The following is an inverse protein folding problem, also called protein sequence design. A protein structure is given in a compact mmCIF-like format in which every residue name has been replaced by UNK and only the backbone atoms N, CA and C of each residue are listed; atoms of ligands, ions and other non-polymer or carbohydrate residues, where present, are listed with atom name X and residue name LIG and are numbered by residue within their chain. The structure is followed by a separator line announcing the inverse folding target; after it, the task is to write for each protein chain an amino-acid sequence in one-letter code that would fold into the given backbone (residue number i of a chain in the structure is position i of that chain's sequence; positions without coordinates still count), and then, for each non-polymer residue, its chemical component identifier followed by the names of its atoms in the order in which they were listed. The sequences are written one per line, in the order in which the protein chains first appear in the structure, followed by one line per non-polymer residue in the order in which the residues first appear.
data_IF_854948248838
#
_entry.id   IF_854948248838
#
_cell.length_a   1.000
_cell.length_b   1.000
_cell.length_c   1.000
_cell.angle_alpha   90.00
_cell.angle_beta   90.00
_cell.angle_gamma   90.00
#
_symmetry.space_group_name_H-M   'P 1'
#
loop_
_entity.id
_entity.type
_entity.pdbx_description
1 polymer ?
#
# COMPACT_ATOMS: atom_id res chain seq x y z
N UNK A 1 -40.00 -41.58 53.92
CA UNK A 1 -40.89 -40.07 54.50
C UNK A 1 -41.04 -39.33 53.03
N UNK A 2 -42.46 -38.68 53.18
CA UNK A 2 -42.78 -38.40 51.98
C UNK A 2 -43.08 -37.11 51.20
N UNK A 3 -42.70 -36.58 50.70
CA UNK A 3 -43.66 -35.36 49.74
C UNK A 3 -42.87 -35.40 48.05
N UNK A 4 -43.20 -35.33 46.96
CA UNK A 4 -44.73 -34.07 46.40
C UNK A 4 -44.57 -32.87 46.52
N UNK A 5 -44.79 -32.32 45.94
CA UNK A 5 -45.33 -32.88 43.95
C UNK A 5 -44.75 -31.61 43.04
N UNK A 6 -45.08 -31.46 41.85
CA UNK A 6 -44.53 -31.04 40.96
C UNK A 6 -45.61 -29.77 39.65
N UNK A 7 -45.77 -29.45 38.58
CA UNK A 7 -45.14 -27.88 38.15
C UNK A 7 -46.40 -27.66 37.03
N UNK A 8 -46.28 -26.71 36.00
CA UNK A 8 -45.46 -26.39 35.31
C UNK A 8 -45.26 -24.60 34.89
N UNK A 9 -45.22 -23.69 34.12
CA UNK A 9 -45.84 -23.77 32.73
C UNK A 9 -44.34 -23.75 31.39
N UNK A 10 -44.57 -22.86 30.64
CA UNK A 10 -43.65 -22.61 29.70
C UNK A 10 -44.25 -21.14 28.21
N UNK A 11 -43.26 -21.45 27.38
CA UNK A 11 -43.46 -20.52 26.19
C UNK A 11 -43.04 -19.12 26.16
N UNK A 12 -42.39 -18.65 25.67
CA UNK A 12 -42.58 -17.84 24.07
C UNK A 12 -41.22 -18.15 23.14
N UNK A 13 -41.10 -18.49 22.10
CA UNK A 13 -39.79 -17.95 21.42
C UNK A 13 -40.47 -16.45 20.29
N UNK A 14 -39.81 -15.69 19.96
CA UNK A 14 -39.80 -14.46 19.70
C UNK A 14 -39.05 -14.39 18.61
N UNK A 15 -39.35 -14.88 17.43
CA UNK A 15 -39.46 -14.31 15.55
C UNK A 15 -39.87 -13.52 15.12
N UNK A 16 -39.59 -12.30 14.82
CA UNK A 16 -39.96 -11.17 14.15
C UNK A 16 -39.74 -11.09 12.99
N UNK A 17 -40.92 -11.17 11.99
CA UNK A 17 -40.78 -10.72 10.33
C UNK A 17 -40.96 -9.51 10.18
N UNK A 18 -40.22 -9.16 9.28
CA UNK A 18 -40.44 -7.83 8.66
C UNK A 18 -40.76 -7.91 6.91
N UNK A 19 -41.80 -7.31 6.52
CA UNK A 19 -42.64 -7.38 5.37
C UNK A 19 -42.10 -6.82 4.44
N UNK A 20 -41.85 -7.72 3.00
CA UNK A 20 -41.94 -6.37 1.79
C UNK A 20 -43.19 -5.55 1.49
N UNK A 21 -43.05 -4.79 1.11
CA UNK A 21 -44.45 -3.53 0.19
C UNK A 21 -43.56 -2.88 -0.69
N UNK A 22 -44.55 -2.44 -1.31
CA UNK A 22 -44.46 -1.84 -2.89
C UNK A 22 -44.58 -0.60 -3.66
N UNK A 23 -44.10 -0.65 -4.82
CA UNK A 23 -44.56 1.09 -5.31
C UNK A 23 -43.50 2.26 -4.80
N UNK A 24 -43.49 3.37 -6.29
CA UNK A 24 -43.96 3.12 -8.17
C UNK A 24 -42.95 4.09 -8.81
N UNK A 25 -43.53 3.62 -9.97
CA UNK A 25 -42.93 4.14 -11.22
C UNK A 25 -42.68 5.47 -11.76
N UNK A 26 -41.97 5.88 -12.21
CA UNK A 26 -42.29 7.32 -12.95
C UNK A 26 -41.34 7.95 -13.75
N UNK A 27 -41.41 7.56 -15.49
CA UNK A 27 -40.14 8.36 -16.45
C UNK A 27 -41.48 8.25 -17.15
N UNK A 28 -41.21 9.72 -18.51
CA UNK A 28 -40.05 10.51 -18.51
C UNK A 28 -40.55 11.96 -18.99
N UNK A 29 -39.79 13.03 -19.19
CA UNK A 29 -40.41 13.93 -20.14
C UNK A 29 -38.79 14.84 -20.82
N UNK A 30 -39.47 15.31 -22.05
CA UNK A 30 -38.75 15.67 -23.56
C UNK A 30 -38.58 16.79 -23.68
N UNK A 31 -37.54 17.33 -24.54
CA UNK A 31 -37.30 18.80 -24.95
C UNK A 31 -36.15 18.96 -25.43
N UNK A 32 -35.75 19.13 -26.25
CA UNK A 32 -35.76 18.98 -28.25
C UNK A 32 -34.51 19.75 -28.93
N UNK A 33 -34.79 19.25 -30.17
CA UNK A 33 -33.65 19.78 -31.22
C UNK A 33 -33.09 21.22 -31.30
N UNK A 34 -31.79 21.66 -31.64
CA UNK A 34 -31.65 22.68 -31.95
C UNK A 34 -30.14 22.36 -32.64
N UNK A 35 -30.17 22.70 -33.97
CA UNK A 35 -28.56 23.33 -34.85
C UNK A 35 -28.48 24.53 -34.89
N UNK A 36 -27.56 25.08 -35.52
CA UNK A 36 -25.82 24.88 -35.94
C UNK A 36 -24.88 25.51 -35.80
N UNK A 37 -23.55 25.63 -35.94
CA UNK A 37 -22.83 26.41 -36.58
C UNK A 37 -21.15 25.57 -35.91
N UNK A 38 -20.20 25.17 -36.75
CA UNK A 38 -18.89 25.23 -36.01
C UNK A 38 -17.61 26.43 -36.59
N UNK A 39 -17.08 26.38 -35.41
CA UNK A 39 -15.75 27.53 -35.54
C UNK A 39 -14.87 26.22 -34.87
N UNK A 40 -13.76 26.41 -35.70
CA UNK A 40 -12.47 25.26 -35.61
C UNK A 40 -11.65 25.87 -34.96
N UNK A 41 -11.17 26.42 -34.04
CA UNK A 41 -10.59 27.29 -33.27
C UNK A 41 -9.35 25.83 -32.62
N UNK A 42 -8.10 25.92 -33.85
CA UNK A 42 -7.02 25.67 -33.24
C UNK A 42 -5.99 26.13 -31.96
N UNK A 43 -6.57 25.43 -31.13
CA UNK A 43 -5.51 25.80 -29.77
C UNK A 43 -4.33 24.90 -29.61
N UNK A 44 -3.25 25.39 -30.49
CA UNK A 44 -2.34 24.19 -30.45
C UNK A 44 -2.07 23.94 -28.89
N UNK A 45 -1.74 22.56 -28.49
CA UNK A 45 -1.90 21.96 -27.17
C UNK A 45 -0.28 22.25 -26.83
N UNK A 46 -0.27 22.92 -25.87
CA UNK A 46 0.54 23.62 -24.67
C UNK A 46 0.24 22.00 -23.87
N UNK A 47 0.40 20.72 -24.46
CA UNK A 47 0.14 19.43 -23.07
C UNK A 47 1.37 19.53 -22.80
N UNK A 48 1.27 20.31 -21.10
CA UNK A 48 2.11 20.21 -19.94
C UNK A 48 2.61 18.72 -20.06
N UNK A 49 3.68 18.34 -19.88
CA UNK A 49 4.39 16.83 -19.56
C UNK A 49 3.84 16.75 -18.32
N UNK A 50 2.51 16.46 -17.52
CA UNK A 50 2.58 15.56 -16.66
C UNK A 50 2.54 14.15 -17.13
N UNK A 51 4.17 13.80 -16.97
CA UNK A 51 4.63 12.31 -16.61
C UNK A 51 3.50 11.47 -16.11
N UNK A 52 3.43 10.98 -16.76
CA UNK A 52 2.17 9.69 -16.43
C UNK A 52 2.84 9.19 -15.35
N UNK A 53 1.85 9.49 -14.24
CA UNK A 53 1.98 8.31 -12.66
C UNK A 53 1.35 7.24 -13.05
N UNK A 54 2.01 6.27 -13.83
CA UNK A 54 1.36 5.27 -14.55
C UNK A 54 1.16 4.17 -13.04
N UNK A 55 -0.26 3.42 -12.90
CA UNK A 55 -0.61 3.60 -11.50
C UNK A 55 0.59 1.94 -11.12
N UNK A 56 1.19 2.34 -10.52
CA UNK A 56 2.36 1.67 -9.80
C UNK A 56 1.73 0.60 -8.89
N UNK A 57 2.05 -0.55 -8.66
CA UNK A 57 1.32 -1.71 -8.04
C UNK A 57 2.38 -2.25 -7.36
N UNK A 58 2.21 -3.12 -5.96
CA UNK A 58 2.68 -3.11 -5.08
C UNK A 58 3.52 -4.28 -5.59
N UNK A 59 3.57 -5.07 -6.78
CA UNK A 59 5.11 -5.66 -6.97
C UNK A 59 6.05 -4.70 -7.97
N UNK A 60 6.01 -3.99 -8.09
CA UNK A 60 6.66 -2.57 -8.83
C UNK A 60 7.36 -2.06 -7.79
N UNK A 61 7.38 -1.76 -6.12
CA UNK A 61 7.63 -1.66 -5.12
C UNK A 61 9.02 -2.73 -4.47
N UNK A 62 9.75 -2.08 -3.24
CA UNK A 62 11.11 -2.90 -3.02
C UNK A 62 10.22 -3.81 -1.64
N UNK A 63 9.75 -4.93 -2.22
CA UNK A 63 9.66 -6.09 -1.18
C UNK A 63 10.30 -6.55 -0.60
N UNK A 64 10.22 -7.33 0.78
CA UNK A 64 10.81 -7.87 1.47
C UNK A 64 10.22 -9.16 1.55
N UNK A 65 11.24 -10.18 1.56
CA UNK A 65 10.85 -11.59 1.66
C UNK A 65 10.47 -11.71 3.09
N UNK A 66 9.40 -11.89 3.56
CA UNK A 66 8.82 -12.23 4.85
C UNK A 66 9.43 -13.64 5.82
N UNK A 67 9.20 -13.30 6.70
CA UNK A 67 10.07 -13.92 8.01
C UNK A 67 8.01 -14.21 8.57
N UNK A 68 8.19 -15.51 7.93
CA UNK A 68 7.06 -16.42 8.62
C UNK A 68 6.92 -17.49 10.02
N UNK A 69 6.59 -17.56 10.72
CA UNK A 69 6.56 -18.45 11.98
C UNK A 69 5.01 -18.59 12.58
N UNK A 70 4.87 -19.85 13.14
CA UNK A 70 3.54 -20.45 13.66
C UNK A 70 3.55 -19.40 14.70
N UNK A 71 1.80 -18.96 15.05
CA UNK A 71 1.87 -18.05 16.25
C UNK A 71 2.05 -18.72 17.42
N UNK A 72 2.39 -20.27 17.92
CA UNK A 72 2.83 -20.77 18.91
C UNK A 72 3.68 -20.68 19.10
N UNK A 73 4.93 -19.78 18.72
CA UNK A 73 6.12 -19.75 18.88
C UNK A 73 6.10 -18.86 20.19
N UNK A 74 7.63 -19.29 20.69
CA UNK A 74 7.96 -18.08 22.01
C UNK A 74 8.45 -16.55 21.32
N UNK A 75 8.28 -15.75 22.29
CA UNK A 75 8.86 -14.60 21.59
C UNK A 75 10.63 -14.55 22.13
N UNK A 76 10.89 -15.10 22.74
CA UNK A 76 12.18 -15.44 22.88
C UNK A 76 12.75 -15.83 21.36
N UNK A 77 12.24 -17.02 20.40
CA UNK A 77 12.94 -17.48 19.50
C UNK A 77 12.10 -16.76 18.05
N UNK A 78 11.20 -16.03 18.23
CA UNK A 78 11.16 -14.90 17.23
C UNK A 78 11.99 -14.11 17.58
N UNK A 79 12.25 -13.34 18.16
CA UNK A 79 13.43 -12.55 18.59
C UNK A 79 14.71 -12.89 18.05
N UNK A 80 15.01 -14.41 18.09
CA UNK A 80 16.26 -14.95 17.49
C UNK A 80 16.22 -15.07 16.22
N UNK A 81 15.31 -15.77 15.41
CA UNK A 81 14.73 -15.97 14.23
C UNK A 81 14.92 -14.39 13.01
N UNK A 82 14.08 -13.14 14.09
CA UNK A 82 14.36 -11.64 13.77
C UNK A 82 16.01 -11.68 13.34
N UNK A 83 16.35 -11.65 14.48
CA UNK A 83 17.93 -11.05 14.82
C UNK A 83 18.69 -11.86 13.71
N UNK A 84 18.46 -12.91 13.52
CA UNK A 84 19.31 -13.95 12.76
C UNK A 84 19.15 -13.35 11.33
N UNK A 85 17.41 -13.10 10.58
CA UNK A 85 17.79 -12.57 9.35
C UNK A 85 17.35 -11.00 8.63
N UNK A 86 17.89 -10.09 10.45
CA UNK A 86 18.15 -8.68 10.18
C UNK A 86 16.83 -8.15 10.02
N UNK A 87 15.85 -8.38 10.41
CA UNK A 87 14.08 -7.95 10.00
C UNK A 87 13.91 -7.45 11.43
N UNK A 88 12.97 -6.51 11.42
CA UNK A 88 12.27 -6.01 12.73
C UNK A 88 10.57 -6.12 12.53
N UNK A 89 10.04 -7.05 11.83
CA UNK A 89 8.56 -7.51 11.65
C UNK A 89 8.86 -9.37 11.49
N UNK A 90 8.37 -9.60 12.06
CA UNK A 90 7.25 -11.14 11.78
C UNK A 90 6.01 -11.23 11.98
N UNK A 91 5.38 -12.11 10.50
CA UNK A 91 4.40 -12.58 10.20
C UNK A 91 4.09 -14.02 10.91
N UNK A 92 3.04 -14.22 11.55
CA UNK A 92 2.24 -15.25 12.44
C UNK A 92 1.20 -15.60 11.46
N UNK A 93 1.57 -17.20 11.44
CA UNK A 93 0.31 -18.08 10.81
C UNK A 93 -0.47 -18.99 11.60
N UNK A 94 -1.31 -19.33 11.37
CA UNK A 94 -2.56 -20.52 12.31
C UNK A 94 -2.08 -21.71 11.62
N UNK A 95 -2.73 -22.74 11.82
CA UNK A 95 -2.53 -24.31 11.61
C UNK A 95 -2.66 -24.40 10.06
N UNK A 96 -3.14 -23.90 9.91
CA UNK A 96 -3.92 -23.73 8.37
C UNK A 96 -2.77 -23.23 7.55
N UNK A 97 -1.48 -22.71 8.16
CA UNK A 97 -0.80 -21.80 7.61
C UNK A 97 -1.20 -20.11 7.09
N UNK A 98 -2.31 -19.58 7.59
CA UNK A 98 -2.88 -18.69 6.68
C UNK A 98 -2.25 -17.28 7.81
N UNK A 99 -1.96 -16.17 7.25
CA UNK A 99 -1.78 -14.75 8.33
C UNK A 99 -2.53 -15.16 9.36
N UNK A 100 -2.35 -15.40 10.63
CA UNK A 100 -3.05 -14.63 11.81
C UNK A 100 -2.49 -13.48 12.49
N UNK A 101 -1.56 -12.92 12.44
CA UNK A 101 -1.16 -12.07 13.11
C UNK A 101 0.23 -11.43 13.00
N UNK A 102 0.59 -10.03 13.21
CA UNK A 102 1.82 -10.00 13.32
C UNK A 102 2.56 -9.46 14.31
N UNK A 103 3.58 -9.28 14.73
CA UNK A 103 4.74 -8.95 15.47
C UNK A 103 5.88 -7.90 15.33
N UNK A 104 5.95 -6.95 15.47
CA UNK A 104 7.07 -5.98 15.49
C UNK A 104 8.06 -6.00 16.78
N UNK A 105 9.08 -4.57 16.29
CA UNK A 105 10.45 -4.70 17.30
C UNK A 105 9.69 -3.38 18.49
N UNK A 106 8.69 -2.59 18.22
CA UNK A 106 7.92 -2.07 18.65
C UNK A 106 6.55 -2.87 20.09
N UNK A 107 6.12 -3.99 19.40
CA UNK A 107 5.33 -5.18 20.09
C UNK A 107 5.76 -5.60 21.15
N UNK A 108 6.83 -5.80 21.12
CA UNK A 108 8.16 -6.72 22.09
C UNK A 108 8.42 -5.49 22.83
N UNK A 109 8.81 -5.01 22.62
CA UNK A 109 9.40 -3.44 23.76
C UNK A 109 8.40 -3.46 24.36
N UNK A 110 6.93 -2.57 23.89
CA UNK A 110 5.76 -2.43 24.63
C UNK A 110 4.83 -3.89 25.41
N UNK A 111 4.71 -4.48 25.03
CA UNK A 111 3.51 -5.77 25.48
C UNK A 111 4.60 -7.12 26.06
N UNK A 112 5.98 -6.63 25.76
CA UNK A 112 6.47 -7.73 27.09
C UNK A 112 7.60 -7.12 27.72
N UNK A 113 8.27 -6.57 27.95
CA UNK A 113 9.76 -5.96 27.98
C UNK A 113 9.08 -4.93 29.46
N UNK A 114 8.06 -3.50 28.76
CA UNK A 114 7.43 -2.78 29.58
C UNK A 114 6.56 -3.30 30.62
N UNK A 115 5.73 -4.48 30.35
CA UNK A 115 5.02 -5.13 31.22
C UNK A 115 5.48 -6.47 31.99
N UNK A 116 6.84 -6.60 32.19
CA UNK A 116 7.36 -7.16 32.89
C UNK A 116 7.84 -9.14 32.39
N UNK A 117 7.21 -9.45 31.26
CA UNK A 117 7.02 -10.88 30.77
C UNK A 117 7.99 -11.29 30.53
N UNK A 118 8.54 -12.56 30.83
CA UNK A 118 9.21 -13.45 30.59
C UNK A 118 9.34 -13.49 28.73
N UNK A 119 10.02 -13.67 28.28
CA UNK A 119 10.13 -13.78 26.60
C UNK A 119 10.27 -15.61 25.94
N UNK A 120 10.86 -15.95 27.01
CA UNK A 120 11.51 -17.91 26.98
C UNK A 120 9.30 -18.37 27.29
N UNK A 121 8.42 -17.78 27.98
CA UNK A 121 7.38 -18.46 28.54
C UNK A 121 6.02 -17.74 27.82
N UNK A 122 6.62 -16.42 27.07
CA UNK A 122 5.49 -15.91 26.58
C UNK A 122 5.35 -16.14 25.00
N UNK A 123 4.31 -16.30 24.58
CA UNK A 123 4.02 -17.18 22.93
C UNK A 123 3.30 -15.79 22.26
N UNK A 124 3.94 -15.73 20.95
CA UNK A 124 4.05 -14.62 20.33
C UNK A 124 2.20 -14.39 20.00
N UNK A 125 1.47 -14.91 20.02
CA UNK A 125 -0.30 -14.75 19.83
C UNK A 125 -1.16 -14.73 20.99
N UNK A 126 0.18 -14.43 22.45
CA UNK A 126 -0.45 -13.18 23.41
C UNK A 126 -0.17 -11.58 23.05
N UNK A 127 1.10 -11.58 22.15
CA UNK A 127 1.36 -10.11 22.26
C UNK A 127 1.17 -9.52 20.45
N UNK A 128 0.86 -10.54 19.85
CA UNK A 128 0.20 -9.96 18.30
C UNK A 128 -0.79 -9.45 17.73
N UNK A 129 -0.33 -8.25 17.27
CA UNK A 129 -1.69 -7.28 16.37
C UNK A 129 -1.90 -8.76 15.32
N UNK A 130 -3.46 -9.15 16.21
CA UNK A 130 -4.19 -9.80 15.15
C UNK A 130 -5.18 -9.58 14.12
N UNK A 131 -5.10 -10.28 12.79
CA UNK A 131 -5.95 -10.06 11.48
C UNK A 131 -5.33 -9.22 10.97
N UNK A 132 -4.19 -8.72 10.91
CA UNK A 132 -3.70 -7.69 9.75
C UNK A 132 -3.61 -7.09 9.00
N UNK A 133 -4.01 -5.91 8.31
CA UNK A 133 -4.71 -5.02 7.51
C UNK A 133 -3.48 -5.75 6.53
N UNK A 134 -4.40 -6.26 4.61
CA UNK A 134 -2.52 -6.25 4.15
C UNK A 134 -3.48 -5.89 2.37
N UNK A 135 -2.77 -6.34 1.34
CA UNK A 135 -2.85 -5.95 0.02
C UNK A 135 -2.13 -7.09 -0.63
N UNK A 136 -2.67 -7.10 -2.07
CA UNK A 136 -1.99 -7.71 -2.87
C UNK A 136 -0.78 -7.40 -3.40
N UNK A 137 0.01 -8.41 -4.11
CA UNK A 137 0.84 -7.34 -5.42
C UNK A 137 -0.17 -6.48 -6.46
N UNK A 138 -1.00 -6.82 -7.08
CA UNK A 138 -1.66 -5.76 -8.06
C UNK A 138 -2.27 -4.56 -7.62
N UNK A 139 -2.52 -4.29 -6.02
CA UNK A 139 -3.11 -3.46 -4.98
C UNK A 139 -2.11 -2.13 -5.62
N UNK A 140 -2.86 -0.69 -5.82
CA UNK A 140 -2.02 0.33 -6.20
C UNK A 140 -0.98 0.29 -4.89
N UNK A 141 0.54 0.73 -5.33
CA UNK A 141 1.14 1.51 -4.22
C UNK A 141 0.44 2.48 -3.46
N UNK A 142 -0.15 3.73 -4.01
CA UNK A 142 -0.59 4.70 -3.05
C UNK A 142 -1.51 4.42 -2.14
N UNK A 143 -2.33 3.15 -2.42
CA UNK A 143 -3.30 2.81 -1.12
C UNK A 143 -2.74 1.85 -0.33
N UNK A 144 -1.53 1.89 -0.72
CA UNK A 144 -0.93 0.45 0.18
C UNK A 144 -0.20 1.54 1.00
N UNK A 145 0.75 2.80 0.73
CA UNK A 145 1.40 3.58 1.30
C UNK A 145 0.09 4.38 2.51
N UNK A 146 -1.16 4.73 1.85
CA UNK A 146 -1.90 5.56 2.54
C UNK A 146 -2.35 4.42 3.61
N UNK A 147 -2.88 3.22 3.42
CA UNK A 147 -3.14 2.03 4.25
C UNK A 147 -1.83 2.15 5.50
N UNK A 148 -0.57 2.38 5.38
CA UNK A 148 0.53 2.40 6.23
C UNK A 148 0.39 3.88 6.91
N UNK A 149 0.29 5.08 6.67
CA UNK A 149 0.31 6.45 7.00
C UNK A 149 -0.81 6.38 7.85
N UNK A 150 -2.12 6.30 7.48
CA UNK A 150 -3.75 6.08 8.33
C UNK A 150 -3.23 4.99 9.30
N UNK A 151 -3.19 3.50 9.27
CA UNK A 151 -3.33 2.33 10.47
C UNK A 151 -1.48 3.02 11.09
N UNK A 152 -0.81 4.11 11.47
CA UNK A 152 0.25 4.36 11.85
C UNK A 152 1.27 3.00 12.38
N UNK A 153 1.71 1.96 10.73
CA UNK A 153 2.36 1.69 10.60
C UNK A 153 3.70 1.18 9.81
N UNK A 154 4.68 0.33 10.11
CA UNK A 154 5.57 0.70 9.05
C UNK A 154 6.07 -0.52 8.37
N UNK A 155 4.88 -1.58 8.30
CA UNK A 155 5.15 -3.03 7.79
C UNK A 155 4.00 -3.59 7.06
N UNK A 156 3.84 -3.80 5.68
CA UNK A 156 2.63 -4.18 5.24
C UNK A 156 2.78 -5.56 4.48
N UNK A 157 1.80 -6.86 5.46
CA UNK A 157 1.53 -7.94 4.63
C UNK A 157 1.32 -8.07 3.19
N UNK A 158 1.82 -8.71 2.11
CA UNK A 158 1.58 -8.45 0.64
C UNK A 158 1.00 -10.16 0.62
N UNK A 159 0.04 -10.52 0.10
CA UNK A 159 -0.93 -11.56 0.42
C UNK A 159 -1.20 -12.13 -1.01
N UNK A 160 -1.23 -13.36 -1.56
CA UNK A 160 -2.31 -13.63 -2.39
C UNK A 160 -2.56 -15.10 -2.49
N UNK A 161 -4.00 -15.22 -3.00
CA UNK A 161 -4.54 -16.66 -2.67
C UNK A 161 -4.84 -17.14 -1.31
N UNK A 162 -4.20 -16.15 -0.43
CA UNK A 162 -4.40 -16.31 1.31
C UNK A 162 -2.86 -16.66 1.61
N UNK A 163 -2.14 -17.07 0.79
CA UNK A 163 -0.68 -17.14 1.40
C UNK A 163 -0.09 -15.78 1.48
N UNK A 164 0.96 -15.56 2.42
CA UNK A 164 2.27 -14.86 2.75
C UNK A 164 3.38 -14.78 1.78
N UNK A 165 2.83 -13.92 0.34
CA UNK A 165 4.20 -14.01 -0.43
C UNK A 165 5.45 -12.99 0.01
N UNK A 166 5.01 -11.61 0.61
CA UNK A 166 6.25 -10.74 0.88
C UNK A 166 5.95 -9.78 1.81
N UNK A 167 6.55 -8.97 2.19
CA UNK A 167 6.95 -8.20 3.41
C UNK A 167 6.97 -6.43 2.91
N UNK A 168 5.84 -5.37 2.45
CA UNK A 168 6.38 -4.12 2.31
C UNK A 168 6.99 -3.25 3.44
N UNK A 169 7.67 -2.72 3.47
CA UNK A 169 8.43 -1.80 4.57
C UNK A 169 8.79 -0.33 4.03
N UNK A 170 7.63 0.46 4.70
CA UNK A 170 7.66 1.94 4.37
C UNK A 170 9.10 2.79 4.11
N UNK A 171 10.29 2.39 4.91
CA UNK A 171 11.38 2.88 4.76
C UNK A 171 12.39 2.37 3.68
N UNK A 172 12.07 1.34 3.38
CA UNK A 172 12.76 0.81 1.92
C UNK A 172 11.94 1.30 0.86
N UNK A 173 10.38 1.83 1.04
CA UNK A 173 9.71 2.27 -0.09
C UNK A 173 10.13 3.78 -0.36
N UNK A 174 10.71 4.50 1.09
CA UNK A 174 11.58 5.76 0.97
C UNK A 174 12.63 5.83 0.28
N UNK A 175 13.68 5.60 0.58
CA UNK A 175 14.66 5.18 0.01
C UNK A 175 14.79 5.04 -1.45
N UNK A 176 14.25 3.89 -1.69
CA UNK A 176 13.88 3.48 -3.57
C UNK A 176 13.72 4.71 -3.87
N UNK A 177 12.37 5.92 -3.53
CA UNK A 177 12.49 6.87 -3.89
C UNK A 177 13.32 8.03 -3.55
N UNK A 178 13.88 8.21 -2.77
CA UNK A 178 14.97 9.08 -2.46
C UNK A 178 15.66 8.80 -3.73
N UNK A 179 16.55 7.61 -4.06
CA UNK A 179 17.78 7.01 -5.01
C UNK A 179 17.40 6.96 -6.33
N UNK A 180 15.99 7.36 -6.20
CA UNK A 180 15.25 7.43 -7.43
C UNK A 180 15.19 9.19 -8.55
N UNK A 181 14.84 9.86 -7.57
CA UNK A 181 14.89 11.21 -7.34
C UNK A 181 16.25 11.22 -7.63
N UNK A 182 17.40 11.34 -7.00
CA UNK A 182 18.80 11.54 -6.70
C UNK A 182 19.27 11.20 -8.37
N UNK A 183 18.91 10.48 -9.54
CA UNK A 183 19.41 9.74 -10.01
C UNK A 183 18.75 10.56 -11.72
N UNK A 184 17.65 10.65 -11.28
CA UNK A 184 17.02 11.15 -12.00
C UNK A 184 17.42 13.20 -12.09
N UNK A 185 17.50 13.75 -11.08
CA UNK A 185 18.40 14.87 -11.11
C UNK A 185 19.69 15.33 -11.60
N UNK A 186 20.58 14.22 -11.00
CA UNK A 186 22.33 13.92 -12.09
C UNK A 186 21.99 13.67 -13.83
N UNK A 187 20.93 12.92 -14.20
CA UNK A 187 20.57 12.66 -15.09
C UNK A 187 20.40 14.20 -15.89
N UNK A 188 19.16 14.79 -15.51
CA UNK A 188 18.75 16.08 -15.75
C UNK A 188 19.69 17.15 -16.07
N UNK A 189 20.68 17.44 -14.93
CA UNK A 189 21.58 17.85 -15.25
C UNK A 189 22.68 17.67 -16.00
N UNK A 190 23.50 16.44 -16.21
CA UNK A 190 24.19 15.80 -17.40
C UNK A 190 23.68 16.32 -18.65
N UNK A 191 22.39 16.03 -18.91
CA UNK A 191 21.56 16.10 -20.24
C UNK A 191 21.48 17.80 -20.54
N UNK A 192 21.56 18.38 -19.64
CA UNK A 192 21.25 19.83 -19.46
C UNK A 192 22.59 20.45 -20.17
N UNK A 193 23.71 20.23 -19.27
CA UNK A 193 25.38 20.36 -19.62
C UNK A 193 25.45 20.05 -21.21
N UNK A 194 24.99 18.91 -21.74
CA UNK A 194 25.08 18.54 -22.85
C UNK A 194 24.89 19.30 -24.36
N UNK A 195 23.63 19.40 -23.86
CA UNK A 195 22.86 20.63 -24.92
C UNK A 195 23.44 21.77 -24.80
N UNK A 196 23.66 22.62 -23.54
CA UNK A 196 24.86 23.53 -23.78
C UNK A 196 25.91 23.69 -24.61
N UNK A 197 26.66 22.49 -24.11
CA UNK A 197 27.86 22.07 -24.80
C UNK A 197 27.30 22.10 -27.01
N UNK A 198 26.67 21.97 -27.09
CA UNK A 198 26.20 21.70 -28.23
C UNK A 198 25.81 23.12 -29.00
N UNK A 199 25.34 23.77 -28.14
CA UNK A 199 24.85 25.08 -28.48
C UNK A 199 26.00 26.06 -28.94
N UNK A 200 26.92 26.21 -27.64
CA UNK A 200 28.31 26.98 -27.94
C UNK A 200 28.51 26.44 -28.63
N UNK A 201 28.93 25.46 -29.35
CA UNK A 201 29.76 24.90 -30.58
C UNK A 201 28.79 25.17 -31.92
N UNK A 202 28.28 25.44 -32.28
CA UNK A 202 27.18 25.48 -33.17
C UNK A 202 27.54 27.51 -32.98
N UNK A 203 27.32 28.05 -31.89
CA UNK A 203 27.39 29.11 -32.27
C UNK A 203 28.63 29.89 -33.04
N UNK A 204 29.68 29.57 -32.35
CA UNK A 204 31.30 29.66 -32.61
C UNK A 204 31.58 29.35 -34.01
N UNK A 205 30.87 28.55 -34.60
CA UNK A 205 30.97 28.25 -36.40
C UNK A 205 30.17 29.74 -37.15
N UNK A 206 29.31 29.81 -36.74
CA UNK A 206 28.78 31.09 -37.44
C UNK A 206 29.27 32.37 -37.56
N UNK A 207 29.91 32.60 -36.33
CA UNK A 207 30.75 34.49 -36.40
C UNK A 207 32.01 33.97 -37.36
N UNK A 208 32.45 33.30 -38.18
CA UNK A 208 33.81 33.50 -38.65
C UNK A 208 34.02 33.54 -40.48
N UNK A 209 33.02 34.20 -40.79
CA UNK A 209 32.96 33.88 -42.28
C UNK A 209 32.09 35.02 -43.07
N UNK A 210 32.65 36.43 -42.68
CA UNK A 210 31.71 37.04 -43.19
C UNK A 210 32.67 38.53 -43.75
N UNK A 211 33.97 38.72 -44.27
CA UNK A 211 34.54 39.63 -44.86
C UNK A 211 33.90 39.45 -46.03
N UNK A 212 32.86 40.37 -46.83
CA UNK A 212 32.78 40.44 -48.20
C UNK A 212 33.25 41.33 -49.25
N UNK A 213 34.63 40.99 -50.13
CA UNK A 213 34.79 41.92 -50.79
C UNK A 213 33.82 42.86 -51.32
N UNK A 214 34.15 43.96 -51.48
CA UNK A 214 33.54 45.21 -52.21
C UNK A 214 34.21 45.58 -53.33
N UNK A 215 34.14 45.76 -54.33
CA UNK A 215 34.95 46.64 -55.75
C UNK A 215 33.86 47.51 -55.67
#
# INVERSE_FOLDING_TARGET
MSSQMAPPPGLKRNSLTQKRGPSSSRKPLSSENGASHGTVSNSSSLSAQSSVVGERTVKNLRLSKALTIPEGTTVSDACRRMAARRVNAVLLTDSNALLSGIVTDKDIAARVIAEGLRPEQTIVSKIMTRNPIFVTSDSLAIEALQKMVQGKFRHLPVVENGEVIALLDITKCLYDAISRMEKAAEQGSAIAAAVEGVERQWGSNFSGRLNFFVF
#
